data_IF_671899496339
#
_entry.id   IF_671899496339
#
_cell.length_a   1.000
_cell.length_b   1.000
_cell.length_c   1.000
_cell.angle_alpha   90.00
_cell.angle_beta   90.00
_cell.angle_gamma   90.00
#
_symmetry.space_group_name_H-M   'P 1'
#
loop_
_entity.id
_entity.type
_entity.pdbx_description
1 polymer ?
#
# COMPACT_ATOMS: atom_id res chain seq x y z
N UNK A 1 -20.18 18.34 20.86
CA UNK A 1 -19.46 17.97 21.97
C UNK A 1 -19.49 18.13 22.99
N UNK A 2 -20.43 19.87 23.12
CA UNK A 2 -20.73 19.97 24.95
C UNK A 2 -22.26 19.18 25.36
N UNK A 3 -23.24 19.07 24.26
CA UNK A 3 -24.23 18.08 24.92
C UNK A 3 -23.99 16.65 25.44
N UNK A 4 -23.26 16.03 24.73
CA UNK A 4 -22.77 14.85 24.55
C UNK A 4 -22.07 14.56 26.25
N UNK A 5 -20.86 15.46 25.95
CA UNK A 5 -20.57 15.86 27.51
C UNK A 5 -20.93 15.92 28.79
N UNK A 6 -21.93 16.76 28.47
CA UNK A 6 -22.92 17.09 29.55
C UNK A 6 -23.95 15.84 29.93
N UNK A 7 -24.34 15.41 28.54
CA UNK A 7 -25.25 13.65 28.98
C UNK A 7 -24.25 12.55 29.96
N UNK A 8 -23.01 12.40 29.47
CA UNK A 8 -22.24 11.26 29.90
C UNK A 8 -21.99 11.75 31.54
N UNK A 9 -21.72 13.25 31.68
CA UNK A 9 -21.46 13.88 32.99
C UNK A 9 -22.90 13.24 34.05
N UNK A 10 -23.84 13.92 33.23
CA UNK A 10 -25.44 13.46 34.12
C UNK A 10 -25.25 12.33 34.47
N UNK A 11 -24.86 11.03 33.58
CA UNK A 11 -25.74 9.96 33.70
C UNK A 11 -24.05 9.28 34.74
N UNK A 12 -23.35 9.70 34.68
CA UNK A 12 -22.26 9.22 35.67
C UNK A 12 -22.79 9.77 36.98
N UNK A 13 -23.16 11.23 37.15
CA UNK A 13 -23.19 11.49 38.06
C UNK A 13 -24.33 11.00 39.21
N UNK A 14 -25.41 10.66 37.99
CA UNK A 14 -26.38 9.99 38.53
C UNK A 14 -25.96 8.32 39.23
N UNK A 15 -25.53 7.52 38.84
CA UNK A 15 -24.92 6.26 38.95
C UNK A 15 -24.47 6.35 40.26
N UNK A 16 -23.08 7.26 40.34
CA UNK A 16 -22.23 6.97 41.28
C UNK A 16 -23.39 7.65 43.03
N UNK A 17 -24.28 8.96 42.74
CA UNK A 17 -25.12 9.21 44.02
C UNK A 17 -25.97 7.82 44.26
N UNK A 18 -26.64 6.58 43.30
CA UNK A 18 -27.34 5.93 43.77
C UNK A 18 -26.03 4.87 44.41
N UNK A 19 -25.42 4.39 44.00
CA UNK A 19 -24.22 3.40 44.82
C UNK A 19 -23.69 4.07 45.90
N UNK A 20 -23.73 5.44 46.27
CA UNK A 20 -23.17 6.33 47.26
C UNK A 20 -24.45 5.92 48.62
N UNK A 21 -25.92 6.18 47.52
CA UNK A 21 -27.09 5.91 48.36
C UNK A 21 -27.00 4.29 49.12
N UNK A 22 -26.98 3.33 48.22
CA UNK A 22 -27.09 1.85 48.28
C UNK A 22 -26.28 1.32 49.20
N UNK A 23 -24.59 1.94 49.88
CA UNK A 23 -23.88 1.75 50.57
C UNK A 23 -24.08 2.49 51.71
N UNK A 24 -25.04 3.05 51.81
CA UNK A 24 -24.67 4.12 53.26
C UNK A 24 -23.70 4.96 53.74
N UNK A 25 -23.47 5.69 52.56
CA UNK A 25 -22.29 6.48 52.48
C UNK A 25 -22.17 7.34 52.24
N UNK A 26 -23.02 8.09 52.36
CA UNK A 26 -23.83 9.31 52.43
C UNK A 26 -23.22 10.21 53.19
N UNK A 27 -22.65 11.62 52.76
CA UNK A 27 -22.11 12.28 53.98
C UNK A 27 -20.66 12.27 54.44
N UNK A 28 -20.01 11.01 53.97
CA UNK A 28 -18.78 10.15 54.41
C UNK A 28 -17.76 10.66 53.10
N UNK A 29 -16.68 11.01 53.82
CA UNK A 29 -15.43 10.53 53.36
C UNK A 29 -14.77 9.67 51.97
N UNK A 30 -15.80 8.15 52.23
CA UNK A 30 -16.20 7.25 51.59
C UNK A 30 -16.64 7.84 50.78
N UNK A 31 -17.95 7.86 50.61
CA UNK A 31 -18.76 8.63 49.51
C UNK A 31 -17.89 9.63 48.41
N UNK A 32 -17.31 10.20 48.78
CA UNK A 32 -16.89 11.37 48.24
C UNK A 32 -15.43 10.52 47.58
N UNK A 33 -14.98 9.76 48.24
CA UNK A 33 -13.57 9.09 47.51
C UNK A 33 -14.51 8.18 46.57
N UNK A 34 -15.44 7.52 46.48
CA UNK A 34 -16.22 6.63 45.51
C UNK A 34 -16.04 7.40 44.19
N UNK A 35 -16.73 8.45 44.64
CA UNK A 35 -17.42 9.43 43.54
C UNK A 35 -16.45 9.91 42.66
N UNK A 36 -15.27 10.14 43.25
CA UNK A 36 -13.95 10.75 42.61
C UNK A 36 -13.25 9.45 41.63
N UNK A 37 -13.71 8.56 42.17
CA UNK A 37 -12.73 7.10 41.98
C UNK A 37 -13.44 6.75 40.77
N UNK A 38 -14.60 6.46 40.61
CA UNK A 38 -16.02 6.52 39.91
C UNK A 38 -15.54 7.45 38.66
N UNK A 39 -14.85 8.71 38.33
CA UNK A 39 -15.41 9.84 37.40
C UNK A 39 -13.79 9.74 36.98
N UNK A 40 -12.68 9.32 37.67
CA UNK A 40 -11.53 8.96 37.26
C UNK A 40 -11.52 7.60 36.30
N UNK A 41 -11.67 6.68 36.83
CA UNK A 41 -12.45 5.85 35.83
C UNK A 41 -13.05 6.10 34.75
N UNK A 42 -13.59 6.42 34.41
CA UNK A 42 -14.51 6.63 33.18
C UNK A 42 -13.58 7.71 32.72
N UNK A 43 -13.07 8.71 33.35
CA UNK A 43 -12.00 9.48 32.54
C UNK A 43 -11.30 8.98 31.89
N UNK A 44 -10.17 7.79 32.45
CA UNK A 44 -9.26 6.85 31.78
C UNK A 44 -9.56 5.72 30.86
N UNK A 45 -11.30 5.46 31.16
CA UNK A 45 -12.40 4.96 30.36
C UNK A 45 -12.34 5.54 28.73
N UNK A 46 -12.39 6.70 28.62
CA UNK A 46 -12.60 7.34 27.55
C UNK A 46 -11.79 7.89 26.70
N UNK A 47 -10.40 8.27 27.52
CA UNK A 47 -9.19 8.23 26.80
C UNK A 47 -8.49 7.17 26.07
N UNK A 48 -8.92 6.30 26.56
CA UNK A 48 -8.14 4.72 26.37
C UNK A 48 -9.14 4.52 24.94
N UNK A 49 -10.27 4.69 25.30
CA UNK A 49 -11.44 4.58 23.45
C UNK A 49 -11.27 5.20 22.73
N UNK A 50 -11.15 6.50 22.66
CA UNK A 50 -10.59 7.64 21.99
C UNK A 50 -8.99 7.61 21.32
N UNK A 51 -8.54 6.94 22.19
CA UNK A 51 -7.05 6.67 21.55
C UNK A 51 -6.73 5.05 20.56
N UNK A 52 -7.57 4.11 21.02
CA UNK A 52 -7.57 3.08 20.45
C UNK A 52 -8.22 3.17 18.93
N UNK A 53 -9.61 3.81 19.05
CA UNK A 53 -10.13 4.35 17.69
C UNK A 53 -9.36 5.14 17.02
N UNK A 54 -8.63 6.29 17.18
CA UNK A 54 -7.23 7.34 16.93
C UNK A 54 -6.62 6.13 16.16
N UNK A 55 -6.25 5.18 16.81
CA UNK A 55 -4.66 4.11 16.28
C UNK A 55 -6.01 3.73 15.43
N UNK A 56 -7.02 2.82 15.55
CA UNK A 56 -7.49 2.18 14.15
C UNK A 56 -7.69 2.82 13.44
N UNK A 57 -8.10 3.76 13.10
CA UNK A 57 -8.82 4.77 12.13
C UNK A 57 -7.58 6.16 11.59
N UNK A 58 -6.92 6.49 12.18
CA UNK A 58 -5.41 6.90 11.95
C UNK A 58 -4.85 6.84 11.53
N UNK A 59 -3.81 6.02 12.80
CA UNK A 59 -2.44 4.88 12.63
C UNK A 59 -2.33 3.87 12.31
N UNK A 60 -0.98 3.40 11.52
CA UNK A 60 -1.31 2.49 11.09
C UNK A 60 0.41 2.22 12.02
N UNK A 61 0.50 0.48 12.79
CA UNK A 61 1.52 0.33 12.75
C UNK A 61 1.99 -0.82 11.97
N UNK A 62 3.56 -0.71 11.65
CA UNK A 62 3.94 -1.42 10.72
C UNK A 62 5.40 -1.82 10.71
N UNK A 63 5.40 -3.00 10.54
CA UNK A 63 7.08 -3.31 11.06
C UNK A 63 7.22 -3.77 10.05
N UNK A 64 8.82 -3.55 9.76
CA UNK A 64 9.48 -3.92 8.00
C UNK A 64 10.37 -4.72 8.05
N UNK A 65 9.51 -6.13 7.27
CA UNK A 65 10.88 -7.18 7.79
C UNK A 65 12.25 -7.38 6.82
N UNK A 66 12.01 -6.68 6.07
CA UNK A 66 13.28 -6.16 4.94
C UNK A 66 14.35 -5.55 4.69
N UNK A 67 15.31 -5.40 3.96
CA UNK A 67 16.07 -4.34 4.17
C UNK A 67 16.15 -3.26 2.67
N UNK A 68 14.51 -3.77 2.17
CA UNK A 68 14.58 -3.13 0.70
C UNK A 68 14.27 -1.61 0.59
N UNK A 69 14.36 -0.99 1.93
CA UNK A 69 14.30 0.72 1.75
C UNK A 69 15.33 0.84 2.75
N UNK A 70 16.70 0.15 3.08
CA UNK A 70 17.88 0.81 3.43
C UNK A 70 18.50 1.75 2.86
N UNK A 71 19.00 2.70 3.23
CA UNK A 71 19.54 3.08 4.65
C UNK A 71 18.32 3.45 5.24
N UNK A 72 17.58 4.00 4.92
CA UNK A 72 16.35 5.19 5.31
C UNK A 72 15.56 4.07 6.77
N UNK A 73 15.27 3.14 6.16
CA UNK A 73 14.13 2.13 7.11
C UNK A 73 15.28 0.25 6.90
N UNK A 74 15.39 0.33 8.28
CA UNK A 74 16.14 -1.22 8.32
C UNK A 74 15.25 -2.07 8.79
N UNK A 75 15.93 -3.61 8.49
CA UNK A 75 14.67 -4.50 9.00
C UNK A 75 14.73 -4.37 10.37
N UNK A 76 13.47 -4.35 10.76
CA UNK A 76 13.05 -4.77 12.28
C UNK A 76 12.18 -3.19 12.78
N UNK A 77 12.59 -2.24 12.26
CA UNK A 77 11.99 -0.80 12.25
C UNK A 77 10.21 -0.88 12.36
N UNK A 78 9.83 -0.01 13.23
CA UNK A 78 8.72 0.03 13.22
C UNK A 78 8.76 1.36 13.08
N UNK A 79 7.31 1.26 11.90
CA UNK A 79 6.43 2.71 11.80
C UNK A 79 5.44 3.06 11.94
N UNK A 80 5.06 4.23 12.47
CA UNK A 80 3.50 4.63 11.80
C UNK A 80 3.28 5.27 10.77
N UNK A 81 2.46 5.33 10.25
CA UNK A 81 1.85 5.33 8.88
C UNK A 81 0.49 5.87 8.97
N UNK A 82 -0.14 7.09 8.66
CA UNK A 82 -1.13 8.06 8.50
C UNK A 82 -2.38 7.50 7.40
N UNK A 83 -3.21 6.55 7.85
CA UNK A 83 -3.77 5.92 6.80
C UNK A 83 -4.83 6.32 6.51
N UNK A 84 -5.16 8.03 6.46
CA UNK A 84 -6.49 8.63 5.90
C UNK A 84 -6.06 10.05 5.53
N UNK A 85 -4.45 10.37 5.19
CA UNK A 85 -3.94 11.50 4.35
C UNK A 85 -4.23 11.02 2.79
N UNK A 86 -4.30 10.44 2.31
CA UNK A 86 -4.62 9.53 0.89
C UNK A 86 -5.83 9.46 0.67
N UNK A 87 -7.30 9.82 1.63
CA UNK A 87 -8.34 10.57 1.52
C UNK A 87 -8.78 11.65 1.21
N UNK A 88 -7.71 12.83 1.21
CA UNK A 88 -7.77 13.81 0.92
C UNK A 88 -7.01 14.70 0.05
N UNK A 89 -6.00 14.18 -0.34
CA UNK A 89 -4.82 14.18 -1.72
C UNK A 89 -4.55 12.85 -1.99
N UNK A 90 -3.86 13.14 -2.99
CA UNK A 90 -3.43 11.98 -3.68
C UNK A 90 -1.30 11.90 -3.00
N UNK A 91 -0.67 10.58 -3.31
CA UNK A 91 0.62 10.49 -2.89
C UNK A 91 1.67 11.26 -4.11
N UNK A 92 2.25 11.80 -3.07
CA UNK A 92 3.48 13.11 -3.92
C UNK A 92 4.97 12.42 -3.67
N UNK A 93 5.32 12.61 -4.90
CA UNK A 93 7.23 12.31 -4.93
C UNK A 93 7.73 12.57 -3.91
N UNK A 94 8.62 11.33 -3.20
CA UNK A 94 9.12 11.34 -2.90
C UNK A 94 8.66 10.54 -1.38
N UNK A 95 7.36 10.46 -1.17
CA UNK A 95 6.40 10.01 -0.03
C UNK A 95 7.08 8.32 0.24
N UNK A 96 7.18 7.56 1.22
CA UNK A 96 7.42 6.63 1.46
C UNK A 96 5.83 6.24 1.63
N UNK A 97 5.20 5.16 0.78
CA UNK A 97 3.83 4.58 1.39
C UNK A 97 3.91 3.13 1.87
N UNK A 98 3.12 2.53 2.28
CA UNK A 98 2.68 1.51 2.42
C UNK A 98 1.51 0.86 1.72
N UNK A 99 1.26 -0.39 0.81
CA UNK A 99 0.52 -0.24 -0.09
C UNK A 99 0.43 -2.07 0.17
N UNK A 100 -0.72 -2.53 -0.43
CA UNK A 100 -0.74 -4.08 -0.46
C UNK A 100 -0.12 -4.14 -1.69
N UNK A 101 1.13 -5.60 -1.97
CA UNK A 101 1.70 -5.51 -3.35
C UNK A 101 0.62 -6.01 -4.58
N UNK A 102 1.08 -5.71 -5.85
CA UNK A 102 -0.08 -6.06 -6.77
C UNK A 102 -0.41 -7.55 -7.13
N UNK A 103 0.05 -8.34 -6.72
CA UNK A 103 0.29 -9.77 -7.40
C UNK A 103 -0.42 -10.48 -6.14
N UNK A 104 0.04 -10.77 -5.03
CA UNK A 104 -0.69 -11.54 -4.04
C UNK A 104 -2.27 -10.87 -3.65
N UNK A 105 -1.55 -9.44 -3.30
CA UNK A 105 -2.94 -8.84 -2.88
C UNK A 105 -3.16 -9.53 -1.05
N UNK A 106 -2.45 -9.67 -0.75
CA UNK A 106 -2.26 -10.22 1.02
C UNK A 106 -0.60 -8.97 1.46
N UNK A 107 -0.02 -9.17 1.43
CA UNK A 107 1.33 -8.50 2.19
C UNK A 107 1.72 -6.94 1.59
N UNK A 108 1.99 -6.11 2.68
CA UNK A 108 2.24 -4.85 2.91
C UNK A 108 3.51 -4.63 1.99
N UNK A 109 3.65 -3.78 1.28
CA UNK A 109 5.10 -3.28 1.26
C UNK A 109 5.30 -1.53 1.53
N UNK A 110 6.72 -1.52 1.69
CA UNK A 110 6.71 0.07 1.94
C UNK A 110 7.57 0.11 0.64
N UNK A 111 7.62 1.18 0.16
CA UNK A 111 8.44 1.56 -0.72
C UNK A 111 8.65 3.00 -1.28
N UNK A 112 8.95 3.97 -1.52
CA UNK A 112 8.73 5.39 -1.77
C UNK A 112 8.58 5.90 -3.31
N UNK A 113 7.43 6.72 -3.47
CA UNK A 113 6.94 7.04 -4.36
C UNK A 113 8.03 8.04 -5.45
N UNK A 114 8.32 6.97 -6.46
CA UNK A 114 9.45 7.99 -7.47
C UNK A 114 8.32 8.44 -8.69
N UNK A 115 7.58 8.03 -9.17
CA UNK A 115 7.05 8.76 -10.41
C UNK A 115 5.18 8.81 -10.06
N UNK A 116 4.85 10.15 -10.89
CA UNK A 116 3.57 10.13 -10.25
C UNK A 116 2.68 9.81 -11.70
N UNK A 117 1.13 9.60 -11.67
CA UNK A 117 0.18 9.13 -13.03
C UNK A 117 0.52 10.38 -14.15
N UNK A 118 1.11 9.69 -15.14
CA UNK A 118 1.17 10.45 -16.73
C UNK A 118 2.34 10.51 -16.86
N UNK A 119 3.35 10.28 -15.92
CA UNK A 119 4.74 10.66 -16.35
C UNK A 119 5.56 9.67 -16.89
N UNK A 120 6.33 9.77 -17.44
CA UNK A 120 7.39 9.25 -18.39
C UNK A 120 9.08 9.08 -17.82
N UNK A 121 9.13 8.14 -17.55
CA UNK A 121 10.19 7.44 -16.52
C UNK A 121 11.24 6.96 -17.62
N UNK A 122 12.66 6.51 -16.63
CA UNK A 122 13.56 6.02 -17.33
C UNK A 122 14.47 6.10 -16.14
N UNK A 123 15.45 4.99 -16.66
CA UNK A 123 16.76 4.90 -15.91
C UNK A 123 17.99 5.39 -16.74
N UNK A 124 18.78 5.86 -16.44
CA UNK A 124 19.88 6.28 -17.54
C UNK A 124 21.41 6.51 -16.65
N UNK A 125 22.62 6.29 -16.81
CA UNK A 125 23.41 5.87 -16.10
C UNK A 125 23.67 6.19 -14.47
N UNK A 126 22.37 5.25 -14.12
CA UNK A 126 22.01 4.81 -12.90
C UNK A 126 20.86 5.87 -12.19
N UNK A 127 20.87 6.95 -13.10
CA UNK A 127 19.81 7.87 -12.21
C UNK A 127 18.15 7.22 -12.98
N UNK A 128 17.22 7.97 -11.79
CA UNK A 128 15.86 7.80 -12.52
C UNK A 128 15.67 9.41 -13.27
N UNK A 129 15.56 9.24 -14.49
CA UNK A 129 14.74 10.66 -15.20
C UNK A 129 13.07 10.44 -15.16
N UNK A 130 12.58 11.54 -15.34
CA UNK A 130 10.81 11.91 -15.26
C UNK A 130 10.53 12.87 -15.74
N UNK A 131 10.17 12.55 -16.95
CA UNK A 131 9.34 14.22 -17.80
C UNK A 131 11.05 14.46 -18.46
N UNK A 132 12.17 13.56 -18.99
CA UNK A 132 13.80 13.99 -19.09
C UNK A 132 14.19 15.18 -18.02
N UNK A 133 13.76 15.01 -16.41
CA UNK A 133 14.91 15.70 -15.81
C UNK A 133 14.90 14.92 -15.24
N UNK A 134 16.67 14.92 -14.49
CA UNK A 134 17.14 14.15 -13.81
C UNK A 134 16.66 14.02 -12.31
N UNK A 135 16.42 13.33 -11.82
CA UNK A 135 16.17 12.96 -10.19
C UNK A 135 17.23 12.24 -9.39
N UNK A 136 17.90 13.87 -8.97
CA UNK A 136 19.22 13.43 -7.67
C UNK A 136 18.88 13.52 -6.21
N UNK A 137 18.18 11.84 -6.53
CA UNK A 137 17.80 11.41 -4.79
C UNK A 137 18.78 10.23 -4.65
N UNK A 138 18.56 9.66 -5.69
CA UNK A 138 19.60 7.87 -5.33
C UNK A 138 19.88 7.40 -6.35
N UNK A 139 21.08 6.70 -6.87
CA UNK A 139 21.38 5.79 -7.73
C UNK A 139 20.76 4.84 -7.77
N UNK A 140 20.12 3.98 -8.67
CA UNK A 140 19.46 3.20 -9.14
C UNK A 140 20.04 2.18 -9.89
N UNK A 141 20.16 0.86 -9.68
CA UNK A 141 20.87 -0.25 -10.72
C UNK A 141 19.98 -0.54 -11.61
N UNK A 142 20.15 -0.64 -12.82
CA UNK A 142 19.55 -1.22 -13.99
C UNK A 142 18.99 -2.38 -14.40
N UNK A 143 18.78 -2.82 -12.49
CA UNK A 143 18.13 -4.53 -12.77
C UNK A 143 16.02 -3.94 -12.73
N UNK A 144 15.91 -4.98 -13.70
CA UNK A 144 14.47 -5.28 -14.26
C UNK A 144 14.49 -4.48 -16.17
N UNK A 145 12.93 -4.11 -15.68
CA UNK A 145 12.90 -3.69 -17.41
C UNK A 145 13.25 -2.30 -17.93
N UNK A 146 13.13 -1.38 -16.76
CA UNK A 146 13.35 0.18 -16.91
C UNK A 146 15.06 0.35 -17.35
N UNK A 147 15.00 1.49 -18.23
CA UNK A 147 16.15 1.54 -19.11
C UNK A 147 15.76 3.05 -19.93
N UNK A 148 16.90 3.65 -20.67
CA UNK A 148 17.06 4.22 -21.28
C UNK A 148 16.07 4.20 -22.92
N UNK A 149 16.41 3.05 -23.40
CA UNK A 149 15.49 2.22 -24.30
C UNK A 149 14.29 2.11 -24.47
N UNK A 150 13.57 1.52 -23.05
CA UNK A 150 12.61 1.53 -22.52
C UNK A 150 11.80 2.43 -21.32
N UNK A 151 11.79 3.52 -21.78
CA UNK A 151 11.13 4.15 -20.76
C UNK A 151 9.47 3.80 -20.39
N UNK A 152 9.06 3.84 -19.31
CA UNK A 152 7.35 3.66 -19.27
C UNK A 152 6.63 5.20 -18.84
N UNK A 153 5.67 4.97 -19.63
CA UNK A 153 4.73 6.32 -19.15
C UNK A 153 4.04 5.60 -18.11
N UNK A 154 3.98 6.40 -16.59
CA UNK A 154 2.84 5.71 -15.60
C UNK A 154 1.71 5.67 -16.12
N UNK A 155 0.44 4.79 -15.91
CA UNK A 155 -1.13 4.84 -16.16
C UNK A 155 -1.57 5.90 -15.19
N UNK A 156 -2.23 6.90 -15.68
CA UNK A 156 -3.27 7.92 -14.86
C UNK A 156 -4.74 7.44 -15.36
N UNK A 157 -5.59 7.88 -14.67
CA UNK A 157 -6.87 7.57 -14.80
C UNK A 157 -7.43 8.10 -15.46
N UNK A 158 -8.08 7.23 -16.70
CA UNK A 158 -8.63 7.83 -17.91
C UNK A 158 -7.99 7.09 -19.27
N UNK A 159 -6.71 6.69 -18.97
CA UNK A 159 -5.62 5.94 -19.90
C UNK A 159 -5.73 4.48 -20.47
N UNK A 160 -5.80 4.39 -21.70
CA UNK A 160 -6.22 2.94 -22.21
C UNK A 160 -4.70 2.21 -21.89
N UNK A 161 -4.99 0.93 -21.44
CA UNK A 161 -4.06 0.02 -21.06
C UNK A 161 -4.12 -1.06 -22.05
N UNK A 162 -3.50 -1.41 -22.38
CA UNK A 162 -3.05 -2.69 -23.32
C UNK A 162 -2.21 -3.36 -23.02
N UNK A 163 -2.87 -5.27 -23.04
CA UNK A 163 -1.76 -5.73 -23.04
C UNK A 163 -1.64 -6.93 -23.99
N UNK A 164 -0.74 -7.52 -24.60
CA UNK A 164 -0.53 -7.61 -26.00
C UNK A 164 0.18 -8.93 -25.58
N UNK A 165 0.08 -10.45 -25.67
CA UNK A 165 0.50 -11.32 -25.27
C UNK A 165 1.85 -11.90 -27.08
N UNK A 166 2.80 -12.30 -26.24
CA UNK A 166 3.46 -12.82 -27.72
C UNK A 166 2.80 -13.34 -28.77
N UNK A 167 3.55 -13.55 -30.19
CA UNK A 167 3.31 -14.61 -30.83
C UNK A 167 2.60 -16.00 -30.74
N UNK A 168 3.22 -16.86 -29.54
CA UNK A 168 3.49 -17.97 -28.76
C UNK A 168 2.55 -17.99 -28.17
N UNK A 169 1.51 -17.33 -27.66
CA UNK A 169 0.68 -17.45 -26.71
C UNK A 169 -0.47 -18.97 -27.17
N UNK A 170 -1.22 -18.55 -28.01
CA UNK A 170 -1.95 -19.63 -28.46
C UNK A 170 -1.45 -21.09 -28.82
N UNK A 171 -0.35 -21.24 -28.99
CA UNK A 171 0.58 -22.57 -29.11
C UNK A 171 1.03 -22.94 -27.56
N UNK A 172 1.43 -21.97 -26.12
CA UNK A 172 1.88 -22.22 -25.33
C UNK A 172 0.74 -22.68 -24.18
N UNK A 173 -0.45 -22.21 -24.42
CA UNK A 173 -1.87 -23.17 -23.97
C UNK A 173 -2.18 -24.18 -24.04
N UNK A 174 -1.77 -24.98 -25.06
CA UNK A 174 -2.27 -26.36 -25.10
C UNK A 174 -0.95 -27.20 -25.33
N UNK A 175 0.14 -26.91 -24.57
CA UNK A 175 1.41 -27.28 -24.75
C UNK A 175 1.71 -28.81 -23.52
N UNK A 176 0.85 -29.04 -22.74
CA UNK A 176 0.92 -30.15 -21.80
C UNK A 176 -0.04 -31.23 -21.91
N UNK A 177 -0.70 -32.27 -22.99
CA UNK A 177 -1.08 -33.03 -23.09
C UNK A 177 -2.61 -32.54 -23.75
N UNK A 178 -2.65 -31.63 -24.57
CA UNK A 178 -3.95 -31.23 -25.43
C UNK A 178 -5.16 -30.80 -24.76
N UNK A 179 -4.73 -30.73 -23.23
CA UNK A 179 -5.60 -29.94 -22.93
C UNK A 179 -5.79 -28.70 -22.38
N UNK A 180 -7.39 -28.06 -22.72
CA UNK A 180 -7.13 -26.53 -22.15
C UNK A 180 -6.50 -25.99 -21.07
N UNK A 181 -5.46 -24.88 -20.99
CA UNK A 181 -5.04 -24.44 -19.58
C UNK A 181 -6.15 -24.19 -18.84
N UNK A 182 -6.08 -24.24 -17.59
CA UNK A 182 -7.30 -24.05 -16.36
C UNK A 182 -6.61 -22.80 -16.06
N UNK A 183 -7.49 -21.62 -16.70
CA UNK A 183 -7.61 -20.19 -15.83
C UNK A 183 -7.18 -19.76 -14.35
N UNK A 184 -8.49 -20.61 -14.01
CA UNK A 184 -8.27 -20.51 -12.28
C UNK A 184 -7.00 -21.07 -11.73
N UNK A 185 -5.96 -22.12 -11.83
CA UNK A 185 -5.20 -22.98 -11.44
C UNK A 185 -4.00 -21.69 -11.96
N UNK A 186 -3.44 -21.41 -13.16
CA UNK A 186 -2.74 -19.73 -13.37
C UNK A 186 -2.79 -18.99 -12.69
N UNK A 187 -4.32 -18.25 -12.66
CA UNK A 187 -4.52 -17.54 -11.37
C UNK A 187 -3.87 -17.56 -10.07
N UNK A 188 -3.97 -18.81 -9.77
CA UNK A 188 -3.28 -19.32 -8.65
C UNK A 188 -1.97 -19.71 -8.66
N UNK A 189 -1.53 -19.91 -9.43
CA UNK A 189 -0.12 -19.73 -9.27
C UNK A 189 0.54 -18.50 -9.60
N UNK A 190 0.41 -17.56 -9.86
CA UNK A 190 0.42 -16.03 -10.29
C UNK A 190 0.43 -15.64 -8.60
N UNK A 191 -0.81 -16.02 -8.33
CA UNK A 191 -0.86 -15.32 -6.73
C UNK A 191 -0.11 -16.07 -5.91
N UNK A 192 0.48 -17.53 -5.95
CA UNK A 192 1.33 -18.36 -5.02
C UNK A 192 2.82 -17.88 -5.03
N UNK A 193 3.08 -17.58 -6.33
CA UNK A 193 4.53 -17.93 -6.71
C UNK A 193 4.76 -15.86 -7.63
N UNK A 194 4.87 -14.68 -6.61
CA UNK A 194 4.61 -14.07 -7.48
C UNK A 194 5.96 -13.06 -8.86
N UNK A 195 7.33 -14.11 -7.68
CA UNK A 195 8.39 -13.83 -8.26
C UNK A 195 8.57 -14.55 -9.85
N UNK A 196 6.94 -15.69 -10.02
CA UNK A 196 7.55 -16.23 -11.37
C UNK A 196 6.63 -15.43 -12.38
N UNK A 197 6.02 -14.12 -12.26
CA UNK A 197 5.07 -13.50 -13.06
C UNK A 197 5.44 -13.82 -14.24
N UNK A 198 6.60 -13.28 -14.99
CA UNK A 198 7.21 -13.34 -16.25
C UNK A 198 7.46 -14.55 -16.83
N UNK A 199 7.18 -15.65 -15.71
CA UNK A 199 8.14 -17.36 -16.11
C UNK A 199 6.30 -17.82 -16.53
N UNK A 200 5.39 -17.61 -15.89
CA UNK A 200 4.13 -17.97 -15.85
C UNK A 200 3.43 -17.54 -17.22
N UNK A 201 3.83 -16.44 -17.63
CA UNK A 201 3.35 -15.28 -18.18
C UNK A 201 4.25 -15.09 -18.99
N UNK A 202 4.93 -15.44 -19.58
CA UNK A 202 5.82 -14.98 -20.08
C UNK A 202 5.81 -14.07 -22.15
N UNK A 203 6.51 -13.05 -22.45
CA UNK A 203 6.49 -12.20 -23.37
C UNK A 203 5.37 -11.43 -23.54
N UNK A 204 4.95 -10.81 -22.42
CA UNK A 204 3.45 -9.47 -22.55
C UNK A 204 3.97 -8.60 -22.80
N UNK A 205 3.67 -7.69 -23.97
CA UNK A 205 4.02 -6.44 -23.58
C UNK A 205 2.67 -5.36 -22.67
N UNK A 206 3.24 -4.45 -22.31
CA UNK A 206 2.39 -3.73 -21.85
C UNK A 206 1.79 -2.00 -22.49
N UNK A 207 1.08 -1.55 -23.00
CA UNK A 207 1.15 0.01 -23.47
C UNK A 207 0.10 0.66 -22.40
N UNK A 208 0.41 2.10 -22.80
CA UNK A 208 -0.67 3.29 -22.02
C UNK A 208 -0.57 4.09 -22.93
N UNK A 209 -1.79 4.16 -23.96
CA UNK A 209 -1.95 5.11 -24.77
C UNK A 209 -1.13 4.85 -26.07
N UNK A 210 -0.45 3.24 -26.69
CA UNK A 210 -0.22 3.48 -27.50
C UNK A 210 1.54 3.14 -27.36
N UNK A 211 1.48 3.86 -26.02
CA UNK A 211 3.22 3.75 -26.09
C UNK A 211 3.62 2.52 -25.07
N UNK A 212 4.24 2.42 -25.00
CA UNK A 212 5.09 0.95 -24.72
C UNK A 212 5.80 1.48 -23.31
N UNK A 213 5.07 0.18 -22.14
CA UNK A 213 5.31 0.89 -21.06
C UNK A 213 5.72 -0.72 -19.65
N UNK A 214 6.39 -0.33 -18.73
CA UNK A 214 6.28 -0.98 -17.70
C UNK A 214 4.93 -2.40 -17.04
N UNK A 215 4.94 -3.65 -16.39
CA UNK A 215 3.60 -3.98 -15.95
C UNK A 215 2.79 -3.74 -15.41
N UNK A 216 1.30 -3.69 -15.65
CA UNK A 216 0.31 -3.34 -15.23
C UNK A 216 -0.49 -4.69 -14.54
N UNK A 217 -0.37 -5.30 -12.89
CA UNK A 217 -0.30 -6.68 -12.44
C UNK A 217 -1.94 -6.68 -12.28
N UNK A 218 -2.30 -5.45 -11.96
CA UNK A 218 -3.83 -5.66 -11.64
C UNK A 218 -4.52 -6.15 -12.51
N UNK A 219 -4.36 -6.43 -13.79
CA UNK A 219 -5.23 -7.43 -14.84
C UNK A 219 -4.87 -8.85 -14.77
N UNK A 220 -4.01 -9.44 -13.78
CA UNK A 220 -3.83 -10.90 -13.55
C UNK A 220 -5.47 -11.15 -12.68
N UNK A 221 -5.95 -10.32 -11.45
CA UNK A 221 -6.77 -10.56 -10.79
C UNK A 221 -8.19 -10.75 -11.44
N UNK A 222 -8.46 -10.02 -13.03
CA UNK A 222 -9.40 -10.39 -13.76
C UNK A 222 -9.28 -11.62 -15.10
N UNK A 223 -10.17 -12.92 -14.23
CA UNK A 223 -10.34 -13.67 -15.02
C UNK A 223 -10.67 -14.12 -16.58
N UNK A 224 -11.51 -12.89 -16.53
CA UNK A 224 -11.35 -12.45 -18.11
C UNK A 224 -10.53 -12.24 -18.92
N UNK A 225 -9.23 -11.32 -18.35
CA UNK A 225 -8.72 -10.80 -19.02
C UNK A 225 -7.17 -12.07 -19.06
N UNK A 226 -6.88 -12.74 -17.94
CA UNK A 226 -5.79 -13.64 -17.79
C UNK A 226 -6.74 -14.48 -19.10
N UNK A 227 -7.87 -15.17 -19.35
CA UNK A 227 -8.61 -16.03 -20.33
C UNK A 227 -8.27 -15.39 -21.70
N UNK A 228 -8.15 -14.35 -21.92
CA UNK A 228 -8.19 -13.43 -22.90
C UNK A 228 -6.35 -13.84 -23.72
N UNK A 229 -5.51 -13.15 -22.29
CA UNK A 229 -4.15 -13.71 -22.97
C UNK A 229 -3.73 -14.71 -22.89
N UNK A 230 -4.00 -16.07 -22.00
CA UNK A 230 -3.89 -17.13 -22.58
C UNK A 230 -4.78 -17.77 -23.85
N UNK A 231 -5.38 -16.81 -24.51
CA UNK A 231 -5.78 -17.47 -25.60
C UNK A 231 -5.20 -16.59 -27.11
N UNK A 232 -4.24 -15.96 -26.65
CA UNK A 232 -3.38 -15.20 -27.46
C UNK A 232 -4.05 -13.93 -27.86
N UNK A 233 -5.36 -13.51 -27.43
CA UNK A 233 -6.05 -12.18 -27.46
C UNK A 233 -5.29 -11.01 -26.62
N UNK A 234 -5.24 -9.82 -27.26
CA UNK A 234 -5.11 -8.45 -26.83
C UNK A 234 -6.14 -8.37 -25.74
N UNK A 235 -5.83 -7.77 -24.77
CA UNK A 235 -6.41 -6.90 -23.50
C UNK A 235 -6.24 -5.48 -23.47
N UNK A 236 -7.58 -5.19 -23.50
CA UNK A 236 -7.44 -3.36 -23.46
C UNK A 236 -8.71 -3.19 -22.32
N UNK A 237 -8.16 -2.20 -21.56
CA UNK A 237 -8.89 -1.91 -20.74
C UNK A 237 -8.56 -0.40 -20.27
N UNK A 238 -9.99 0.23 -19.37
CA UNK A 238 -9.38 1.59 -19.18
C UNK A 238 -8.82 1.95 -17.95
N UNK A 239 -7.92 2.57 -17.43
CA UNK A 239 -7.43 2.73 -16.20
C UNK A 239 -8.39 4.01 -14.99
N UNK A 240 -8.92 2.61 -14.32
CA UNK A 240 -10.39 3.87 -13.37
C UNK A 240 -9.66 4.73 -12.34
N UNK A 241 -8.18 4.33 -12.22
CA UNK A 241 -7.79 4.87 -11.16
C UNK A 241 -6.54 5.28 -11.45
N UNK A 242 -5.62 5.96 -10.72
CA UNK A 242 -4.08 6.44 -11.09
C UNK A 242 -3.24 5.45 -10.47
N UNK A 243 -1.94 5.33 -11.19
CA UNK A 243 -0.47 4.60 -11.06
C UNK A 243 0.33 5.07 -10.32
N UNK A 244 1.32 4.88 -9.78
CA UNK A 244 2.41 5.37 -9.34
C UNK A 244 3.81 4.41 -9.39
N UNK A 245 4.59 4.45 -9.62
CA UNK A 245 5.99 4.12 -9.71
C UNK A 245 6.39 3.84 -7.93
N UNK A 246 6.86 2.97 -7.56
CA UNK A 246 7.16 2.83 -6.29
C UNK A 246 8.72 2.33 -6.30
N UNK A 247 10.10 2.94 -5.95
CA UNK A 247 10.75 2.17 -5.38
C UNK A 247 11.38 2.02 -4.40
N UNK A 248 12.39 1.04 -4.02
CA UNK A 248 12.95 0.92 -2.93
C UNK A 248 14.54 1.73 -2.87
N UNK A 249 14.28 2.22 -1.34
CA UNK A 249 16.29 2.97 -0.95
C UNK A 249 16.85 2.30 -1.31
N UNK A 250 16.71 0.98 -1.07
CA UNK A 250 17.91 0.05 -1.11
C UNK A 250 17.72 -0.34 -2.89
N UNK A 251 18.56 0.44 -3.41
CA UNK A 251 18.38 -0.02 -4.86
C UNK A 251 19.04 -0.94 -5.43
N UNK A 252 19.75 -1.49 -4.71
CA UNK A 252 20.85 -2.67 -5.31
C UNK A 252 20.01 -4.35 -4.77
N UNK A 253 19.01 -4.44 -3.71
CA UNK A 253 18.49 -5.01 -2.64
C UNK A 253 17.07 -4.93 -2.86
N UNK A 254 15.79 -4.58 -3.80
CA UNK A 254 14.97 -4.38 -3.65
C UNK A 254 14.16 -4.68 -4.90
N UNK A 255 13.36 -5.57 -4.15
CA UNK A 255 11.92 -5.86 -5.10
C UNK A 255 10.59 -4.85 -5.31
N UNK A 256 10.76 -4.04 -6.31
CA UNK A 256 10.12 -2.74 -6.44
C UNK A 256 9.58 -2.78 -7.83
N UNK A 257 8.98 -1.71 -8.37
CA UNK A 257 8.64 -1.30 -9.45
C UNK A 257 9.33 -1.83 -11.26
N UNK A 258 10.69 -1.78 -10.71
CA UNK A 258 11.19 -2.32 -11.89
C UNK A 258 11.13 -3.57 -12.22
N UNK A 259 10.66 -4.06 -10.94
CA UNK A 259 10.31 -5.82 -11.37
C UNK A 259 8.92 -6.26 -11.54
N UNK A 260 8.25 -5.24 -10.80
CA UNK A 260 6.30 -5.69 -11.15
C UNK A 260 5.53 -4.77 -11.70
N UNK A 261 5.90 -3.71 -12.16
CA UNK A 261 5.19 -2.40 -12.52
C UNK A 261 4.91 -1.29 -11.45
N UNK A 262 3.38 -0.95 -12.08
CA UNK A 262 3.10 0.04 -11.04
C UNK A 262 2.31 -0.44 -10.09
N UNK A 263 1.71 0.43 -8.97
CA UNK A 263 1.04 0.24 -8.21
C UNK A 263 0.06 1.44 -8.42
N UNK A 264 -1.26 0.66 -8.01
CA UNK A 264 -2.81 1.31 -8.44
C UNK A 264 -2.84 2.15 -6.81
N UNK A 265 -3.86 3.00 -7.13
CA UNK A 265 -4.18 4.36 -6.31
C UNK A 265 -4.59 3.28 -5.01
N UNK A 266 -5.46 2.24 -5.24
CA UNK A 266 -6.48 1.85 -4.31
C UNK A 266 -5.46 0.85 -3.38
N UNK A 267 -4.79 0.32 -3.73
CA UNK A 267 -3.64 -0.39 -3.02
C UNK A 267 -2.92 -0.02 -2.03
N UNK A 268 -2.79 2.10 -1.90
CA UNK A 268 -2.32 2.47 -1.12
C UNK A 268 -3.00 2.67 0.23
N UNK A 269 -2.22 2.00 1.10
CA UNK A 269 -2.88 2.07 2.83
C UNK A 269 -2.57 3.01 3.67
N UNK A 270 -1.40 3.79 3.45
CA UNK A 270 -1.04 5.09 3.88
C UNK A 270 0.39 5.44 3.58
N UNK A 271 0.68 6.51 4.38
CA UNK A 271 1.43 7.34 4.46
C UNK A 271 3.08 6.75 5.58
N UNK A 272 3.65 6.21 5.57
CA UNK A 272 4.59 6.30 6.47
C UNK A 272 5.49 7.75 6.67
N UNK A 273 5.68 8.18 8.17
CA UNK A 273 5.62 9.56 8.71
C UNK A 273 7.12 9.10 9.89
N UNK A 274 7.03 8.19 10.57
CA UNK A 274 7.96 8.00 11.70
C UNK A 274 8.20 6.82 11.87
N UNK A 275 9.59 6.84 12.23
CA UNK A 275 9.80 5.42 12.65
C UNK A 275 10.28 5.88 14.26
N UNK A 276 9.00 5.07 15.06
CA UNK A 276 9.40 5.00 16.12
C UNK A 276 9.76 4.14 17.15
N UNK A 277 10.47 2.98 16.52
CA UNK A 277 11.31 1.85 17.22
C UNK A 277 12.26 1.47 16.17
N UNK A 278 13.61 0.78 16.58
CA UNK A 278 13.66 1.26 17.92
C UNK A 278 14.29 3.02 18.53
N UNK A 279 13.80 2.94 19.76
CA UNK A 279 14.25 4.13 20.33
C UNK A 279 15.49 5.04 20.14
N UNK A 280 16.69 4.43 20.01
CA UNK A 280 17.62 5.14 19.47
C UNK A 280 17.74 5.46 18.24
N UNK A 281 16.25 5.29 16.86
CA UNK A 281 16.61 5.30 15.68
C UNK A 281 14.86 6.39 15.64
N UNK A 282 14.78 6.58 16.35
CA UNK A 282 13.20 7.71 16.28
C UNK A 282 14.19 8.97 15.14
N UNK A 283 13.07 8.71 14.71
CA UNK A 283 12.87 9.79 13.12
C UNK A 283 11.80 10.12 12.46
N UNK A 284 11.51 11.15 12.13
CA UNK A 284 10.48 11.30 11.04
C UNK A 284 11.00 10.98 9.36
N UNK A 285 10.37 10.04 9.00
CA UNK A 285 10.46 9.52 7.16
C UNK A 285 10.32 10.97 6.13
N UNK A 286 11.09 11.50 5.49
CA UNK A 286 10.96 12.40 4.56
C UNK A 286 11.09 11.63 3.45
#
# INVERSE_FOLDING_TARGET
EKQIGAFIKTNRDKFSDNLVLKLGWEGKSSGIFLKKAIAFIESIGTALILVLIIQKIYLGNFLVPTGSMEPTIMPKDRLFGNLVVYKFRKPERNEIIVFKEPIQNKVLYTKRVMGLPGEKVFLKDNHLYVNDEKINIREYSSLGQLGEANYWIIPKKGDTIEVIPGANYGEYTWSKGGKPVDVAEVQKQLVDNPGAVAQILPDLEFRVNGEKTGMVLDIIHDSKAVEKILSGEKVTVTADEDYYLALGDNTNGSYDSRMWGFVKESRIKGKAFVRFWPLNRISLLK
#
